data_IF_045801723666
#
_entry.id   IF_045801723666
#
_cell.length_a   1.000
_cell.length_b   1.000
_cell.length_c   1.000
_cell.angle_alpha   90.00
_cell.angle_beta   90.00
_cell.angle_gamma   90.00
#
_symmetry.space_group_name_H-M   'P 1'
#
loop_
_entity.id
_entity.type
_entity.pdbx_description
1 polymer ?
#
# COMPACT_ATOMS: atom_id res chain seq x y z
N UNK A 1 10.76 6.53 9.39
CA UNK A 1 9.80 6.96 8.72
C UNK A 1 9.54 5.17 8.72
N UNK A 2 8.40 4.50 9.48
CA UNK A 2 8.06 3.41 9.26
C UNK A 2 6.95 2.42 8.55
N UNK A 3 5.62 3.27 8.60
CA UNK A 3 4.57 3.02 8.28
C UNK A 3 4.01 4.09 7.59
N UNK A 4 3.35 3.20 6.29
CA UNK A 4 3.20 4.17 4.91
C UNK A 4 1.82 3.55 4.31
N UNK A 5 0.64 3.96 4.44
CA UNK A 5 -0.63 3.55 4.47
C UNK A 5 -0.93 4.07 2.58
N UNK A 6 -0.95 3.23 2.16
CA UNK A 6 -1.63 3.18 0.32
C UNK A 6 -3.22 3.67 0.14
N UNK A 7 -3.54 4.57 -0.09
CA UNK A 7 -4.85 4.29 -0.61
C UNK A 7 -5.22 4.32 -1.68
N UNK A 8 -6.26 3.99 -2.28
CA UNK A 8 -7.05 4.37 -3.14
C UNK A 8 -8.31 5.42 -3.23
N UNK A 9 -8.85 5.56 -4.92
CA UNK A 9 -9.90 6.30 -4.84
C UNK A 9 -11.12 5.81 -5.71
N UNK A 10 -12.51 5.78 -5.82
CA UNK A 10 -13.41 5.39 -6.82
C UNK A 10 -12.78 5.50 -7.99
N UNK A 11 -12.94 4.07 -9.14
CA UNK A 11 -12.73 4.38 -10.00
C UNK A 11 -11.28 3.17 -10.03
N UNK A 12 -10.90 2.43 -9.12
CA UNK A 12 -9.99 1.95 -8.63
C UNK A 12 -8.08 2.30 -9.42
N UNK A 13 -7.75 3.31 -8.74
CA UNK A 13 -6.32 3.77 -9.47
C UNK A 13 -5.48 2.99 -9.48
N UNK A 14 -5.42 2.10 -8.96
CA UNK A 14 -3.81 0.86 -8.75
C UNK A 14 -3.27 1.18 -7.45
N UNK A 15 -4.30 1.63 -6.60
CA UNK A 15 -3.41 1.10 -5.29
C UNK A 15 -2.29 -0.12 -5.08
N UNK A 16 -3.15 -0.82 -5.15
CA UNK A 16 -2.35 -2.81 -5.03
C UNK A 16 -1.26 -2.75 -6.03
N UNK A 17 -1.22 -2.06 -7.60
CA UNK A 17 -0.15 -2.04 -8.51
C UNK A 17 0.84 -1.08 -7.66
N UNK A 18 0.59 0.62 -7.43
CA UNK A 18 1.43 1.27 -6.64
C UNK A 18 2.18 0.74 -5.51
N UNK A 19 1.73 0.04 -4.91
CA UNK A 19 2.04 -0.09 -3.45
C UNK A 19 2.93 -1.59 -3.09
N UNK A 20 3.07 -2.34 -4.60
CA UNK A 20 3.66 -3.48 -5.02
C UNK A 20 5.00 -2.66 -5.73
N UNK A 21 4.57 -1.71 -6.64
CA UNK A 21 5.63 -0.45 -7.27
C UNK A 21 6.47 0.03 -6.38
N UNK A 22 6.38 0.69 -5.42
CA UNK A 22 6.82 0.75 -4.54
C UNK A 22 7.45 -0.54 -3.51
N UNK A 23 6.57 -1.25 -3.36
CA UNK A 23 8.17 -2.35 -2.39
C UNK A 23 8.82 -2.87 -3.26
N UNK A 24 9.13 -2.83 -4.52
CA UNK A 24 10.15 -3.24 -5.47
C UNK A 24 11.22 -2.13 -6.11
N UNK A 25 10.57 -1.09 -5.75
CA UNK A 25 11.65 -0.28 -5.79
C UNK A 25 12.34 1.08 -4.73
N UNK A 26 11.88 0.31 -3.11
CA UNK A 26 12.17 1.20 -2.35
C UNK A 26 13.92 1.19 -1.84
N UNK A 27 13.74 2.04 -1.51
CA UNK A 27 15.40 2.33 -1.74
C UNK A 27 15.56 1.96 -0.06
N UNK A 28 16.43 0.73 0.29
CA UNK A 28 16.73 -0.63 1.35
C UNK A 28 18.37 0.14 1.63
N UNK A 29 18.39 1.03 2.27
CA UNK A 29 20.05 1.04 3.21
C UNK A 29 20.22 -0.71 3.28
N UNK A 30 21.71 -0.64 3.70
CA UNK A 30 22.41 -1.94 4.00
C UNK A 30 21.42 -2.58 5.53
N UNK A 31 21.39 -3.73 5.65
CA UNK A 31 20.26 -4.33 6.33
C UNK A 31 18.93 -4.33 7.17
N UNK A 32 18.59 -3.05 5.94
CA UNK A 32 16.89 -2.87 6.35
C UNK A 32 15.91 -3.55 5.49
N UNK A 33 14.69 -3.67 5.63
CA UNK A 33 13.89 -4.38 4.97
C UNK A 33 12.80 -3.88 4.67
N UNK A 34 11.47 -4.54 4.00
CA UNK A 34 10.62 -3.77 3.67
C UNK A 34 9.31 -4.80 3.82
N UNK A 35 8.27 -4.69 4.38
CA UNK A 35 7.11 -5.01 4.75
C UNK A 35 5.61 -4.36 4.03
N UNK A 36 5.02 -5.47 2.56
CA UNK A 36 3.96 -4.82 2.46
C UNK A 36 2.88 -5.80 3.20
N UNK A 37 2.12 -4.93 3.65
CA UNK A 37 0.72 -5.82 4.12
C UNK A 37 -0.65 -5.29 3.30
N UNK A 38 -1.14 -6.15 2.84
CA UNK A 38 -2.55 -6.55 1.94
C UNK A 38 -3.29 -6.37 2.99
N UNK A 39 -3.74 -4.95 2.81
CA UNK A 39 -5.20 -4.88 4.14
C UNK A 39 -6.29 -4.14 3.54
N UNK A 40 -6.40 -4.60 2.44
CA UNK A 40 -7.75 -3.97 1.75
C UNK A 40 -9.04 -4.83 2.15
N UNK A 41 -10.05 -4.50 2.95
CA UNK A 41 -11.23 -5.24 3.52
C UNK A 41 -11.49 -5.79 1.99
N UNK A 42 -11.72 -5.06 0.99
CA UNK A 42 -12.76 -5.89 -0.66
C UNK A 42 -11.88 -6.73 -1.03
N UNK A 43 -11.09 -7.45 -0.14
CA UNK A 43 -9.90 -8.85 -0.24
C UNK A 43 -8.43 -8.15 -1.36
N UNK A 44 -7.58 -9.42 -0.81
CA UNK A 44 -6.32 -9.38 -1.46
C UNK A 44 -6.40 -9.67 -3.02
N UNK A 45 -5.54 -9.04 -4.14
CA UNK A 45 -5.54 -8.84 -5.59
C UNK A 45 -3.86 -9.61 -5.77
N UNK A 46 -2.89 -9.63 -4.50
CA UNK A 46 -1.52 -10.07 -4.98
C UNK A 46 -1.49 -11.79 -5.68
N UNK A 47 -2.10 -12.59 -3.77
CA UNK A 47 -2.23 -14.05 -4.31
C UNK A 47 -2.41 -14.49 -5.81
N UNK A 48 -3.61 -13.78 -6.17
CA UNK A 48 -4.12 -14.52 -7.54
C UNK A 48 -3.47 -13.81 -8.69
N UNK A 49 -3.36 -12.41 -8.41
CA UNK A 49 -2.83 -11.99 -9.44
C UNK A 49 -1.77 -11.49 -9.54
N UNK A 50 -0.54 -10.92 -9.12
CA UNK A 50 0.96 -10.50 -9.06
C UNK A 50 1.41 -12.26 -8.89
N UNK A 51 1.25 -12.91 -8.15
CA UNK A 51 1.50 -14.18 -7.80
C UNK A 51 1.10 -15.64 -9.10
N UNK A 52 0.03 -15.44 -9.48
CA UNK A 52 -0.65 -16.36 -10.13
C UNK A 52 -1.26 -16.80 -9.71
N UNK A 53 -1.22 -16.96 -8.44
CA UNK A 53 -2.07 -18.31 -7.41
C UNK A 53 -0.85 -19.76 -7.35
N UNK A 54 0.39 -19.19 -7.43
CA UNK A 54 1.63 -19.91 -7.60
C UNK A 54 2.03 -20.35 -6.00
N UNK A 55 1.02 -18.99 -5.04
CA UNK A 55 1.89 -19.50 -3.69
C UNK A 55 0.08 -20.07 -2.93
N UNK A 56 -0.06 -20.93 -2.69
CA UNK A 56 -1.20 -21.69 -1.66
C UNK A 56 -1.66 -20.02 -0.51
N UNK A 57 -3.00 -20.62 -0.85
CA UNK A 57 -3.69 -19.74 -0.05
C UNK A 57 -4.25 -20.01 1.26
N UNK A 58 -2.96 -20.32 2.27
CA UNK A 58 -2.79 -20.62 3.53
C UNK A 58 -1.78 -19.37 4.64
N UNK A 59 -1.63 -18.64 3.93
CA UNK A 59 -0.93 -17.67 4.41
C UNK A 59 -1.77 -16.00 4.90
N UNK A 60 -1.63 -15.56 4.84
CA UNK A 60 -1.93 -13.66 5.18
C UNK A 60 -2.99 -13.41 6.74
N UNK A 61 -3.35 -12.32 6.57
CA UNK A 61 -4.23 -11.70 7.73
C UNK A 61 -5.19 -12.93 8.39
N UNK A 62 -6.09 -13.65 7.77
CA UNK A 62 -7.09 -14.57 7.92
C UNK A 62 -6.46 -15.22 9.01
N UNK A 63 -5.31 -15.71 9.41
CA UNK A 63 -4.04 -16.35 10.14
C UNK A 63 -4.14 -15.77 11.66
N UNK A 64 -3.66 -13.86 11.37
CA UNK A 64 -4.01 -13.39 12.16
C UNK A 64 -4.93 -12.83 13.10
N UNK A 65 -6.21 -12.96 12.82
CA UNK A 65 -7.23 -12.66 13.33
C UNK A 65 -7.33 -14.03 14.26
N UNK A 66 -6.99 -15.20 13.90
CA UNK A 66 -7.00 -16.37 15.32
C UNK A 66 -5.80 -16.49 16.19
N UNK A 67 -4.39 -15.36 15.56
CA UNK A 67 -3.41 -15.59 16.46
C UNK A 67 -4.00 -14.22 17.33
N UNK A 68 -4.05 -13.27 16.97
CA UNK A 68 -4.69 -12.03 18.06
C UNK A 68 -5.72 -12.67 18.97
N UNK A 69 -6.62 -13.16 19.06
CA UNK A 69 -7.22 -13.71 20.02
C UNK A 69 -6.83 -14.64 21.15
N UNK A 70 -5.38 -14.92 20.44
CA UNK A 70 -4.45 -16.24 21.66
C UNK A 70 -3.17 -15.70 22.04
N UNK A 71 -3.12 -13.61 21.84
CA UNK A 71 -2.13 -13.07 22.05
C UNK A 71 -0.87 -13.87 21.76
N UNK A 72 -1.15 -14.11 20.58
CA UNK A 72 0.37 -15.31 19.73
C UNK A 72 0.44 -14.12 18.01
N UNK A 73 -0.34 -12.53 17.91
CA UNK A 73 -0.06 -12.56 16.87
C UNK A 73 1.29 -11.76 16.54
N UNK A 74 2.57 -11.11 17.70
CA UNK A 74 3.43 -10.71 17.13
C UNK A 74 4.67 -12.26 16.58
N UNK A 75 4.16 -13.33 17.32
CA UNK A 75 4.66 -15.06 16.31
C UNK A 75 4.73 -14.61 14.88
N UNK A 76 2.95 -15.24 15.09
CA UNK A 76 2.94 -15.67 13.81
C UNK A 76 2.95 -14.54 12.30
N UNK A 77 2.91 -13.09 12.80
CA UNK A 77 3.30 -12.40 11.74
C UNK A 77 4.54 -12.82 10.54
N UNK A 78 5.02 -13.26 11.12
CA UNK A 78 6.39 -13.61 10.67
C UNK A 78 6.03 -14.88 9.99
N UNK A 79 5.44 -15.59 10.50
CA UNK A 79 5.22 -17.58 9.92
C UNK A 79 4.00 -16.89 8.40
N UNK A 80 3.37 -15.76 8.47
CA UNK A 80 2.21 -15.33 7.03
C UNK A 80 3.79 -14.89 6.10
N UNK A 81 4.35 -14.54 6.03
CA UNK A 81 4.99 -13.61 5.12
C UNK A 81 5.75 -14.26 3.61
N UNK A 82 5.29 -13.80 2.68
CA UNK A 82 6.36 -14.40 1.40
C UNK A 82 7.16 -13.38 1.17
N UNK A 83 8.19 -14.11 0.50
CA UNK A 83 9.22 -13.40 -0.24
C UNK A 83 9.07 -12.64 -1.21
N UNK A 84 9.06 -11.69 -1.62
CA UNK A 84 9.16 -11.16 -3.36
C UNK A 84 10.29 -10.46 -3.67
N UNK A 85 11.76 -10.46 -2.76
CA UNK A 85 13.02 -10.10 -3.19
C UNK A 85 13.57 -10.81 -4.49
N UNK A 86 14.03 -10.63 -5.29
CA UNK A 86 14.52 -10.97 -6.67
C UNK A 86 15.64 -12.07 -6.29
N UNK A 87 16.30 -11.24 -5.41
CA UNK A 87 17.56 -12.57 -5.09
C UNK A 87 16.82 -13.55 -4.06
N UNK A 88 15.58 -13.49 -3.58
CA UNK A 88 15.11 -14.50 -2.11
C UNK A 88 15.93 -14.28 -0.60
N UNK A 89 16.36 -12.92 -0.65
CA UNK A 89 17.30 -12.89 0.61
C UNK A 89 16.47 -11.64 1.46
N UNK A 90 15.02 -12.19 1.44
CA UNK A 90 14.09 -11.55 2.53
C UNK A 90 14.39 -10.03 2.98
N UNK A 91 14.77 -9.44 1.54
CA UNK A 91 14.52 -8.02 2.27
C UNK A 91 13.16 -7.24 1.65
N UNK A 92 12.33 -8.39 0.76
CA UNK A 92 10.90 -7.39 0.67
C UNK A 92 10.26 -8.61 0.59
N UNK A 93 9.24 -8.17 1.22
CA UNK A 93 8.40 -9.48 1.95
C UNK A 93 6.96 -8.90 1.97
N UNK A 94 5.78 -9.88 1.92
CA UNK A 94 4.58 -9.62 1.32
C UNK A 94 3.43 -10.32 2.28
N UNK A 95 2.99 -9.47 3.26
CA UNK A 95 1.78 -10.17 4.01
C UNK A 95 0.11 -10.54 3.29
N UNK A 96 0.24 -11.41 2.83
CA UNK A 96 -1.36 -11.53 1.59
C UNK A 96 -2.57 -11.24 2.57
N UNK A 97 -3.39 -10.49 1.91
CA UNK A 97 -4.66 -10.06 1.95
C UNK A 97 -5.63 -11.24 2.48
N UNK A 98 -6.83 -10.63 2.46
CA UNK A 98 -7.89 -11.74 2.42
C UNK A 98 -8.33 -11.85 1.63
N UNK A 99 -8.17 -13.41 1.18
CA UNK A 99 -8.88 -14.30 0.37
C UNK A 99 -10.27 -14.22 -0.28
N UNK A 100 -11.19 -13.52 0.38
CA UNK A 100 -12.46 -13.34 0.54
C UNK A 100 -12.71 -12.40 1.57
N UNK A 101 -14.07 -11.11 0.82
CA UNK A 101 -14.26 -10.27 1.61
C UNK A 101 -15.08 -10.85 2.77
N UNK A 102 -15.72 -11.65 3.25
CA UNK A 102 -16.50 -12.37 3.92
C UNK A 102 -15.90 -12.57 4.97
N UNK A 103 -14.19 -12.81 5.21
CA UNK A 103 -13.56 -12.56 6.38
C UNK A 103 -13.00 -11.50 7.25
N UNK A 104 -13.47 -10.51 6.13
CA UNK A 104 -13.25 -8.87 7.16
C UNK A 104 -13.88 -8.44 8.19
N UNK A 105 -15.09 -8.36 8.19
CA UNK A 105 -15.78 -8.58 10.12
C UNK A 105 -14.83 -9.12 10.75
N UNK A 106 -14.31 -10.52 10.49
CA UNK A 106 -13.39 -11.29 11.72
C UNK A 106 -12.15 -10.60 11.90
N UNK A 107 -11.71 -9.29 11.36
CA UNK A 107 -10.30 -8.51 11.70
C UNK A 107 -10.96 -7.67 12.40
N UNK A 108 -12.24 -7.40 12.92
CA UNK A 108 -12.62 -5.45 13.49
C UNK A 108 -12.02 -5.37 14.80
N UNK A 109 -11.34 -6.62 15.26
CA UNK A 109 -10.86 -6.24 16.68
C UNK A 109 -9.04 -6.34 16.33
N UNK A 110 -8.44 -7.33 15.43
CA UNK A 110 -6.66 -7.15 15.34
C UNK A 110 -6.38 -6.06 14.59
N UNK A 111 -7.34 -5.23 13.84
CA UNK A 111 -6.84 -4.01 13.35
C UNK A 111 -5.72 -3.42 14.08
N UNK A 112 -6.24 -2.95 15.48
CA UNK A 112 -5.85 -2.15 16.42
C UNK A 112 -3.95 -2.59 17.18
N UNK A 113 -4.34 -4.11 17.34
CA UNK A 113 -3.17 -4.71 17.57
C UNK A 113 -1.93 -4.60 16.73
N UNK A 114 -2.96 -5.13 14.98
CA UNK A 114 -1.87 -5.07 14.00
C UNK A 114 -1.17 -3.60 13.69
N UNK A 115 -1.75 -2.43 13.68
CA UNK A 115 -1.31 -1.49 13.83
C UNK A 115 -0.47 -0.91 14.73
N UNK A 116 -0.32 -1.51 15.80
CA UNK A 116 0.26 -1.19 16.83
C UNK A 116 1.78 -2.24 16.84
N UNK A 117 1.62 -3.33 15.93
CA UNK A 117 3.11 -4.33 15.64
C UNK A 117 3.58 -3.53 14.30
N UNK A 118 3.08 -3.39 13.45
CA UNK A 118 3.46 -2.66 12.67
C UNK A 118 4.33 -1.52 12.76
N UNK A 119 4.30 -0.81 13.78
CA UNK A 119 5.19 0.45 14.16
C UNK A 119 6.03 -0.27 14.96
N UNK A 120 6.27 -1.35 15.77
CA UNK A 120 7.36 -1.75 16.73
C UNK A 120 8.62 -2.17 15.76
N UNK A 121 7.91 -2.80 14.17
CA UNK A 121 8.55 -3.60 13.44
C UNK A 121 10.07 -2.30 13.24
N UNK A 122 9.71 -1.49 13.28
CA UNK A 122 10.65 -0.52 12.53
C UNK A 122 12.20 -0.39 13.16
N UNK A 123 12.30 -0.59 14.60
CA UNK A 123 13.34 -0.87 15.36
C UNK A 123 13.52 -1.97 15.35
N UNK A 124 13.36 -3.10 14.56
CA UNK A 124 13.89 -4.45 13.73
C UNK A 124 14.34 -4.08 12.30
N UNK A 125 14.39 -3.20 11.54
CA UNK A 125 15.03 -2.49 10.67
C UNK A 125 14.23 -2.97 9.51
N UNK A 126 12.53 -2.78 9.58
CA UNK A 126 11.66 -2.80 8.68
C UNK A 126 10.93 -1.55 8.97
N UNK A 127 10.96 -1.40 7.00
CA UNK A 127 9.82 0.01 6.81
C UNK A 127 8.41 -0.98 6.10
N UNK A 128 7.08 -0.33 6.25
CA UNK A 128 5.73 -0.77 6.17
C UNK A 128 5.33 -0.23 5.30
N UNK A 129 4.84 -0.79 4.22
CA UNK A 129 3.82 0.04 2.94
C UNK A 129 2.34 -0.96 3.65
N UNK A 130 1.69 -0.42 4.00
CA UNK A 130 0.13 -1.26 4.12
C UNK A 130 -0.39 -0.61 3.43
N UNK A 131 -1.63 -1.52 2.40
CA UNK A 131 -2.11 -1.56 0.87
C UNK A 131 -3.58 -1.89 1.65
N UNK A 132 -4.09 -0.20 1.64
CA UNK A 132 -5.59 -0.43 1.79
C UNK A 132 -6.83 -0.12 0.84
N UNK A 133 -6.05 -0.51 -0.40
CA UNK A 133 -6.89 -0.78 -1.36
C UNK A 133 -7.89 0.44 -1.58
N UNK A 134 -8.82 -0.15 -1.99
CA UNK A 134 -10.04 1.48 -1.81
C UNK A 134 -11.21 1.48 -1.11
N UNK A 135 -11.03 0.83 0.03
CA UNK A 135 -12.15 1.34 0.87
C UNK A 135 -11.65 0.67 2.51
N UNK A 136 -9.91 0.15 2.64
CA UNK A 136 -9.65 0.02 3.73
C UNK A 136 -9.22 1.48 4.78
N UNK A 137 -9.35 2.97 4.03
CA UNK A 137 -9.24 3.72 4.61
C UNK A 137 -10.20 4.15 5.80
N UNK A 138 -11.46 3.37 5.78
CA UNK A 138 -12.90 3.54 6.12
C UNK A 138 -12.74 2.16 7.21
N UNK A 139 -13.96 2.52 7.73
CA UNK A 139 -15.01 1.10 9.20
C UNK A 139 -13.22 0.54 9.89
N UNK A 140 -13.49 -0.57 10.80
CA UNK A 140 -12.52 -0.93 11.27
C UNK A 140 -10.80 -0.80 11.27
N UNK A 141 -11.00 -0.81 9.13
CA UNK A 141 -9.30 -0.95 8.86
C UNK A 141 -8.52 0.77 8.81
N UNK A 142 -9.20 1.14 9.54
CA UNK A 142 -9.43 3.15 9.11
C UNK A 142 -7.85 3.35 10.19
N UNK A 143 -8.10 2.79 11.25
CA UNK A 143 -6.83 2.39 12.31
C UNK A 143 -5.52 2.31 11.44
N UNK A 144 -5.23 1.98 10.63
CA UNK A 144 -3.99 1.47 10.00
C UNK A 144 -3.71 2.71 9.51
N UNK A 145 -4.63 3.31 8.58
CA UNK A 145 -4.27 4.93 8.08
C UNK A 145 -4.04 6.07 9.16
N UNK A 146 -5.12 5.79 10.19
CA UNK A 146 -4.58 6.93 11.44
C UNK A 146 -3.40 6.89 12.11
N UNK A 147 -2.83 5.59 12.11
CA UNK A 147 -1.53 5.36 12.40
C UNK A 147 -0.57 5.46 11.88
N UNK A 148 -0.52 5.54 10.85
CA UNK A 148 0.66 5.47 9.88
C UNK A 148 1.12 6.81 9.53
N UNK A 149 2.58 6.96 9.44
CA UNK A 149 3.49 7.95 10.12
C UNK A 149 2.89 8.83 8.53
N UNK A 150 2.92 8.17 7.34
CA UNK A 150 2.76 9.00 5.93
C UNK A 150 1.03 8.23 5.20
N UNK A 151 0.08 8.84 4.73
CA UNK A 151 -0.93 8.31 4.27
C UNK A 151 -0.95 9.11 2.62
N UNK A 152 -0.49 7.83 1.64
CA UNK A 152 -0.74 8.38 0.38
C UNK A 152 -1.64 7.91 -0.39
N UNK A 153 -2.52 8.37 -1.12
CA UNK A 153 -3.52 8.56 -1.85
C UNK A 153 -2.79 8.86 -3.44
N UNK A 154 -3.69 7.50 -3.89
CA UNK A 154 -3.57 7.05 -5.31
C UNK A 154 -4.76 7.68 -6.42
N UNK A 155 -4.48 9.13 -7.27
CA UNK A 155 -5.52 9.70 -7.74
C UNK A 155 -4.59 9.31 -9.38
N UNK A 156 -5.90 9.02 -10.69
CA UNK A 156 -5.54 9.85 -12.28
C UNK A 156 -6.08 10.69 -11.99
N UNK A 157 -5.26 11.28 -12.92
CA UNK A 157 -5.39 12.38 -13.75
C UNK A 157 -6.38 12.89 -14.54
N UNK A 158 -7.27 12.28 -14.30
CA UNK A 158 -8.39 12.35 -15.24
C UNK A 158 -9.58 13.06 -14.17
N UNK A 159 -10.38 14.12 -15.46
CA UNK A 159 -11.40 14.80 -14.97
C UNK A 159 -12.17 13.92 -13.40
N UNK A 160 -12.68 12.76 -14.07
CA UNK A 160 -13.69 11.85 -13.26
C UNK A 160 -12.77 11.53 -11.88
N UNK A 161 -11.25 10.95 -12.30
CA UNK A 161 -10.23 11.23 -11.49
C UNK A 161 -10.60 11.98 -10.19
N UNK A 162 -10.45 13.48 -10.37
CA UNK A 162 -10.37 13.97 -9.21
C UNK A 162 -11.25 14.76 -9.23
N UNK A 163 -12.80 14.44 -9.86
CA UNK A 163 -14.01 14.47 -9.08
C UNK A 163 -14.55 13.61 -8.16
N UNK A 164 -14.29 12.48 -8.62
CA UNK A 164 -14.52 11.27 -7.54
C UNK A 164 -13.57 11.04 -6.38
N UNK A 165 -12.69 11.35 -6.24
CA UNK A 165 -11.79 11.31 -5.12
C UNK A 165 -11.96 12.55 -4.24
N UNK A 166 -12.22 13.85 -4.91
CA UNK A 166 -12.29 15.32 -3.72
C UNK A 166 -13.12 14.84 -2.26
N UNK A 167 -13.90 14.04 -2.53
CA UNK A 167 -15.38 14.10 -1.41
C UNK A 167 -14.29 12.94 -0.10
N UNK A 168 -13.46 12.02 -1.10
CA UNK A 168 -12.95 11.31 0.44
C UNK A 168 -11.47 12.04 0.93
N UNK A 169 -10.93 12.68 -0.10
CA UNK A 169 -9.94 12.94 0.02
C UNK A 169 -10.26 14.28 1.65
N UNK A 170 -11.10 15.15 1.44
CA UNK A 170 -11.67 15.85 2.41
C UNK A 170 -11.95 14.91 3.49
N UNK A 171 -12.84 14.02 3.35
CA UNK A 171 -13.09 13.07 4.56
C UNK A 171 -11.94 12.04 5.34
N UNK A 172 -11.18 12.31 4.89
CA UNK A 172 -9.90 11.46 5.23
C UNK A 172 -8.76 12.61 5.65
N UNK A 173 -8.88 13.44 5.09
CA UNK A 173 -7.98 14.87 5.57
C UNK A 173 -8.66 15.10 7.50
N UNK A 174 -9.86 15.07 6.85
CA UNK A 174 -10.65 15.74 8.74
C UNK A 174 -10.63 14.31 9.61
N UNK A 175 -10.29 13.27 9.07
CA UNK A 175 -10.48 12.11 9.85
C UNK A 175 -8.45 12.15 10.72
N UNK A 176 -8.06 12.31 9.59
CA UNK A 176 -6.42 12.30 10.12
C UNK A 176 -5.90 13.52 11.09
N UNK A 177 -7.03 14.20 10.71
CA UNK A 177 -6.68 15.62 11.70
C UNK A 177 -7.14 15.45 12.89
N UNK A 178 -8.58 14.44 13.48
CA UNK A 178 -9.29 14.54 14.29
C UNK A 178 -9.03 13.24 15.27
N UNK A 179 -7.84 12.14 14.65
CA UNK A 179 -7.80 10.94 15.40
C UNK A 179 -6.73 10.00 15.26
N UNK A 180 -5.44 10.80 13.99
CA UNK A 180 -4.47 10.24 13.48
C UNK A 180 -2.82 11.03 13.70
N UNK A 181 -2.37 11.13 12.62
CA UNK A 181 -0.98 11.63 12.49
C UNK A 181 -1.06 12.90 11.99
N UNK A 182 -2.14 13.65 12.06
CA UNK A 182 -2.22 14.78 10.93
C UNK A 182 -2.78 15.06 9.78
N UNK A 183 -3.20 16.05 9.21
CA UNK A 183 -3.70 16.05 8.13
C UNK A 183 -2.31 16.49 7.08
N UNK A 184 -1.25 17.01 7.33
CA UNK A 184 0.10 16.88 6.80
C UNK A 184 0.83 15.67 6.34
N UNK A 185 0.28 14.39 7.13
CA UNK A 185 0.67 13.64 6.55
C UNK A 185 -0.06 12.42 5.30
N UNK A 186 -0.82 13.15 5.16
CA UNK A 186 -1.46 12.74 3.40
C UNK A 186 -0.92 13.25 2.36
N UNK A 187 -0.43 12.93 1.23
CA UNK A 187 0.36 12.82 0.08
C UNK A 187 -0.55 12.57 -0.97
N UNK A 188 -0.31 12.66 -2.22
CA UNK A 188 -0.85 12.40 -3.85
C UNK A 188 0.48 11.65 -4.35
N UNK A 189 0.31 10.52 -5.20
CA UNK A 189 0.28 9.67 -5.97
C UNK A 189 -0.77 9.82 -7.26
N UNK A 190 0.18 10.62 -8.23
CA UNK A 190 -0.87 10.76 -9.44
C UNK A 190 -0.18 9.87 -10.57
N UNK A 191 -1.44 9.13 -11.01
CA UNK A 191 -1.21 8.10 -12.17
C UNK A 191 -1.40 9.19 -13.75
N UNK A 192 -0.45 9.16 -14.40
CA UNK A 192 -0.75 10.19 -15.39
C UNK A 192 -2.04 9.76 -16.75
N UNK A 193 -2.92 9.63 -16.14
CA UNK A 193 -3.78 8.39 -17.43
C UNK A 193 -4.88 9.82 -18.25
N UNK A 194 -4.59 10.95 -17.55
CA UNK A 194 -5.44 12.42 -18.13
C UNK A 194 -4.66 13.38 -18.16
N UNK A 195 -5.23 14.60 -18.91
CA UNK A 195 -4.18 16.00 -18.90
C UNK A 195 -4.09 16.82 -18.16
N UNK A 196 -4.59 16.38 -16.40
CA UNK A 196 -4.11 17.30 -15.83
C UNK A 196 -2.91 17.10 -15.13
N UNK A 197 -1.55 18.24 -15.44
CA UNK A 197 -0.81 18.27 -14.34
C UNK A 197 -0.54 18.52 -13.01
N UNK A 198 0.39 18.30 -12.54
CA UNK A 198 0.75 18.23 -11.05
C UNK A 198 0.49 19.50 -10.30
N UNK A 199 0.75 20.54 -11.19
CA UNK A 199 0.49 21.48 -10.31
C UNK A 199 -0.47 22.36 -10.48
N UNK A 200 -1.88 21.65 -11.51
CA UNK A 200 -3.43 22.16 -11.58
C UNK A 200 -3.81 20.52 -10.50
N UNK A 201 -3.10 19.55 -9.58
CA UNK A 201 -3.94 18.80 -8.88
C UNK A 201 -3.90 19.64 -7.92
N UNK A 202 -2.35 19.52 -7.38
CA UNK A 202 -1.95 20.08 -6.42
C UNK A 202 -2.76 21.75 -5.74
N UNK A 203 -3.36 22.43 -6.70
CA UNK A 203 -4.12 23.49 -6.76
C UNK A 203 -5.39 23.07 -6.29
N UNK A 204 -6.11 22.11 -7.01
CA UNK A 204 -7.21 21.93 -7.25
C UNK A 204 -7.67 21.41 -5.40
N UNK A 205 -6.83 20.18 -5.33
CA UNK A 205 -7.23 19.05 -4.28
C UNK A 205 -6.19 20.12 -3.33
N UNK A 206 -5.75 20.78 -2.82
CA UNK A 206 -5.08 21.65 -1.91
C UNK A 206 -3.80 20.52 -1.02
N UNK A 207 -3.92 19.44 -1.50
CA UNK A 207 -2.28 18.60 -0.98
C UNK A 207 -1.48 17.84 -1.75
N UNK A 208 -0.54 17.70 -1.02
CA UNK A 208 1.40 17.86 -1.46
C UNK A 208 1.06 16.69 -3.13
N UNK A 209 1.69 16.74 -3.95
CA UNK A 209 1.94 15.86 -4.78
C UNK A 209 2.91 14.89 -4.82
N UNK A 210 3.39 13.84 -4.31
CA UNK A 210 5.01 13.17 -3.80
C UNK A 210 5.01 12.85 -4.86
N UNK A 211 4.54 12.39 -5.84
CA UNK A 211 4.76 11.76 -7.52
C UNK A 211 4.01 11.52 -8.22
N UNK A 212 4.37 11.60 -9.57
CA UNK A 212 3.89 10.87 -10.79
C UNK A 212 4.11 9.66 -11.72
N UNK A 213 3.39 8.99 -11.28
CA UNK A 213 3.58 7.66 -12.37
C UNK A 213 3.15 7.58 -13.30
N UNK A 214 3.91 6.97 -14.35
CA UNK A 214 2.64 6.95 -16.09
C UNK A 214 2.11 6.06 -15.71
N UNK A 215 0.54 6.08 -16.46
CA UNK A 215 -0.32 5.47 -17.25
C UNK A 215 0.34 4.56 -18.35
N UNK A 216 1.20 3.53 -17.48
CA UNK A 216 1.59 2.03 -18.26
C UNK A 216 1.17 0.79 -18.22
N UNK A 217 -0.07 0.54 -18.85
CA UNK A 217 -0.97 -0.58 -18.70
C UNK A 217 -0.08 -1.80 -18.76
N UNK A 218 0.43 -1.99 -19.42
CA UNK A 218 1.70 -3.43 -19.70
C UNK A 218 2.54 -3.52 -18.86
N UNK A 219 3.22 -2.91 -17.96
CA UNK A 219 4.09 -2.60 -17.28
C UNK A 219 2.91 -2.73 -15.66
N UNK A 220 2.17 -2.29 -15.77
CA UNK A 220 1.74 -2.63 -14.46
C UNK A 220 0.87 -3.71 -14.16
N UNK A 221 0.43 -4.43 -15.64
CA UNK A 221 -0.04 -5.94 -15.67
C UNK A 221 1.28 -6.76 -14.99
N UNK A 222 2.49 -6.08 -15.01
CA UNK A 222 3.39 -7.19 -14.87
C UNK A 222 3.03 -7.55 -13.00
N UNK A 223 2.43 -6.33 -12.02
CA UNK A 223 2.34 -6.22 -10.53
C UNK A 223 0.67 -6.59 -10.57
N UNK A 224 -0.30 -6.58 -11.54
CA UNK A 224 -1.28 -7.10 -11.40
C UNK A 224 -2.02 -8.66 -12.03
N UNK A 225 -1.21 -9.01 -12.80
CA UNK A 225 -1.58 -10.07 -13.33
C UNK A 225 -0.58 -10.92 -13.32
N UNK A 226 0.55 -10.64 -12.78
CA UNK A 226 1.55 -11.84 -12.84
C UNK A 226 2.67 -11.52 -13.94
N UNK A 227 4.27 -11.73 -13.80
CA UNK A 227 4.88 -11.96 -14.81
C UNK A 227 6.01 -11.94 -13.94
N UNK A 228 7.34 -11.52 -14.99
CA UNK A 228 8.97 -11.66 -14.41
C UNK A 228 8.86 -10.22 -14.08
N UNK A 229 8.90 -10.29 -12.42
CA UNK A 229 10.01 -8.90 -11.90
C UNK A 229 10.81 -8.59 -11.88
N UNK A 230 12.17 -9.56 -12.26
CA UNK A 230 13.63 -9.59 -12.92
C UNK A 230 13.89 -9.31 -14.02
N UNK A 231 12.96 -9.39 -14.91
CA UNK A 231 13.46 -8.94 -16.60
C UNK A 231 13.75 -7.20 -15.98
N UNK A 232 14.98 -7.56 -17.13
CA UNK A 232 15.78 -5.75 -17.42
C UNK A 232 14.90 -4.77 -17.94
N UNK A 233 14.09 -5.19 -18.32
CA UNK A 233 12.94 -4.26 -19.20
C UNK A 233 12.13 -3.85 -18.13
N UNK A 234 11.25 -4.72 -16.99
CA UNK A 234 10.12 -4.48 -16.26
C UNK A 234 11.18 -3.33 -14.92
N UNK A 235 12.15 -3.47 -14.98
CA UNK A 235 13.41 -3.17 -13.81
C UNK A 235 13.53 -1.67 -14.20
N UNK A 236 13.85 -1.11 -15.64
CA UNK A 236 13.76 -0.23 -15.95
C UNK A 236 13.04 0.75 -16.77
N UNK A 237 11.79 0.14 -16.68
CA UNK A 237 10.73 0.69 -17.46
C UNK A 237 10.96 2.12 -16.49
N UNK A 238 9.93 3.22 -17.25
CA UNK A 238 9.31 4.16 -16.86
C UNK A 238 8.48 3.84 -15.25
N UNK A 239 7.69 2.78 -14.93
CA UNK A 239 7.05 3.07 -13.69
C UNK A 239 7.88 2.75 -12.79
N UNK A 240 8.62 1.89 -13.03
CA UNK A 240 9.54 1.42 -11.93
C UNK A 240 10.53 2.65 -11.40
N UNK A 241 11.20 3.17 -12.45
CA UNK A 241 12.08 4.82 -12.36
C UNK A 241 11.14 5.39 -11.23
N UNK A 242 10.07 6.29 -11.77
CA UNK A 242 8.98 6.80 -11.21
C UNK A 242 8.49 6.45 -10.03
N UNK A 243 8.13 4.84 -9.98
CA UNK A 243 8.40 4.74 -8.19
C UNK A 243 9.12 4.54 -7.34
N UNK A 244 10.66 4.76 -7.77
CA UNK A 244 11.54 4.49 -7.11
C UNK A 244 11.72 6.20 -6.60
N UNK A 245 11.33 6.94 -7.40
CA UNK A 245 11.89 8.73 -6.92
C UNK A 245 10.58 9.03 -6.42
N UNK A 246 9.19 8.06 -6.28
CA UNK A 246 8.13 8.88 -5.65
C UNK A 246 8.73 7.85 -4.20
N UNK A 247 9.56 6.66 -3.83
CA UNK A 247 9.27 6.65 -2.44
C UNK A 247 10.56 7.40 -2.13
N UNK A 248 11.43 8.38 -2.61
CA UNK A 248 12.52 8.44 -2.07
C UNK A 248 11.56 9.70 -1.15
N UNK A 249 10.70 10.58 -2.40
CA UNK A 249 10.00 11.69 -1.63
C UNK A 249 9.11 11.13 -0.52
N UNK A 250 8.60 10.04 -0.44
CA UNK A 250 7.49 9.63 0.10
C UNK A 250 8.21 9.54 1.63
N UNK A 251 9.38 9.11 1.19
CA UNK A 251 10.53 8.73 2.98
C UNK A 251 10.76 10.11 3.61
N UNK A 252 10.41 11.59 2.90
CA UNK A 252 10.66 12.49 3.55
C UNK A 252 9.43 13.45 4.30
N UNK A 253 8.38 12.74 4.35
CA UNK A 253 7.48 13.05 5.07
C UNK A 253 7.67 12.93 6.55
#
# INVERSE_FOLDING_TARGET
MAVIAVVGGPGAPGATTTALALLLSWPLPPGRRILLVEADPDGGAVLAGALEGRVEAVYGLRNLAVADRRGLLAQTIWEQLIDLSPEGNAERLLLPGLTDPTQAPGLAYTWEPLAELLHGVEHQGYDVIVDLGRSGATGHSAVLARRADAVVATVRTTLRGLSSVRPRLAALTEDLAAAGTGADALGLLLVAEGPYARAEVTRELGLPVLGVLPHAPRTAKVLSDGGDTTDRRFIRSELMRTARSAADEVQLL
#
